data_IF_816819039977
#
_entry.id   IF_816819039977
#
_cell.length_a   1.000
_cell.length_b   1.000
_cell.length_c   1.000
_cell.angle_alpha   90.00
_cell.angle_beta   90.00
_cell.angle_gamma   90.00
#
_symmetry.space_group_name_H-M   'P 1'
#
loop_
_entity.id
_entity.type
_entity.pdbx_description
1 polymer ?
#
# COMPACT_ATOMS: atom_id res chain seq x y z
N UNK A 1 -1.40 -17.49 6.32
CA UNK A 1 -1.00 -16.21 6.10
C UNK A 1 -1.45 -15.30 4.93
N UNK A 2 -2.31 -14.42 4.93
CA UNK A 2 -2.67 -13.68 3.85
C UNK A 2 -1.72 -12.91 3.82
N UNK A 3 -1.70 -11.93 2.74
CA UNK A 3 -0.45 -10.65 2.17
C UNK A 3 -1.60 -10.20 1.60
N UNK A 4 -1.30 -8.49 1.00
CA UNK A 4 -2.04 -7.92 0.20
C UNK A 4 -0.54 -6.69 -0.18
N UNK A 5 -0.69 -6.74 -1.10
CA UNK A 5 0.04 -5.50 -1.54
C UNK A 5 -1.26 -3.98 -1.70
N UNK A 6 -0.67 -3.14 -1.42
CA UNK A 6 -1.31 -1.82 -1.18
C UNK A 6 -1.19 -0.93 -2.19
N UNK A 7 -1.92 -0.22 -3.17
CA UNK A 7 -1.95 1.01 -4.08
C UNK A 7 -1.38 2.17 -3.24
N UNK A 8 -0.93 3.48 -4.16
CA UNK A 8 -0.73 4.63 -3.81
C UNK A 8 -1.92 5.29 -2.89
N UNK A 9 -2.94 5.28 -3.37
CA UNK A 9 -4.54 5.24 -2.52
C UNK A 9 -4.70 4.50 -0.95
N UNK A 10 -4.26 5.35 -0.21
CA UNK A 10 -4.99 4.25 1.65
C UNK A 10 -6.44 4.13 1.23
N UNK A 11 -7.35 4.91 0.70
CA UNK A 11 -9.07 4.13 0.34
C UNK A 11 -9.01 2.47 0.76
N UNK A 12 -9.47 2.25 1.69
CA UNK A 12 -10.01 0.91 2.00
C UNK A 12 -11.18 -0.03 1.26
N UNK A 13 -11.81 0.64 0.37
CA UNK A 13 -13.26 0.38 -0.32
C UNK A 13 -12.78 -1.10 -0.90
N UNK A 14 -11.57 -1.08 -2.10
CA UNK A 14 -11.48 -1.91 -2.78
C UNK A 14 -10.92 -3.60 -1.80
N UNK A 15 -10.89 -3.59 -0.42
CA UNK A 15 -10.69 -4.32 -0.07
C UNK A 15 -11.85 -4.90 1.04
N UNK A 16 -12.68 -3.74 1.42
CA UNK A 16 -13.45 -3.98 2.84
C UNK A 16 -14.76 -3.47 2.65
N UNK A 17 -15.30 -3.19 0.87
CA UNK A 17 -16.60 -2.52 0.30
C UNK A 17 -17.31 -3.56 0.25
N UNK A 18 -18.64 -3.57 0.46
CA UNK A 18 -19.54 -4.82 0.99
C UNK A 18 -20.05 -5.71 -0.50
N UNK A 19 -19.70 -4.74 -1.69
CA UNK A 19 -19.34 -5.55 -3.25
C UNK A 19 -17.84 -5.87 -4.22
N UNK A 20 -17.30 -5.30 -3.08
CA UNK A 20 -15.63 -5.37 -3.27
C UNK A 20 -15.26 -6.26 -3.99
N UNK A 21 -15.09 -6.59 -5.31
CA UNK A 21 -13.79 -8.24 -5.37
C UNK A 21 -13.14 -8.79 -4.41
N UNK A 22 -12.54 -7.98 -4.13
CA UNK A 22 -11.18 -8.68 -3.19
C UNK A 22 -11.87 -8.36 -1.19
N UNK A 23 -12.96 -8.25 -1.40
CA UNK A 23 -13.48 -8.73 0.02
C UNK A 23 -13.56 -10.54 -0.03
N UNK A 24 -12.56 -11.08 0.44
CA UNK A 24 -12.48 -12.41 0.55
C UNK A 24 -12.64 -13.20 1.65
N UNK A 25 -12.68 -11.78 2.45
CA UNK A 25 -13.72 -12.38 4.03
C UNK A 25 -14.99 -12.49 4.34
N UNK A 26 -15.61 -11.48 3.09
CA UNK A 26 -16.92 -11.74 3.30
C UNK A 26 -17.68 -11.03 4.06
N UNK A 27 -17.18 -10.11 4.40
CA UNK A 27 -17.55 -9.57 6.08
C UNK A 27 -17.89 -7.95 5.11
N UNK A 28 -19.30 -7.74 5.68
CA UNK A 28 -20.39 -6.56 5.53
C UNK A 28 -21.06 -6.19 6.89
N UNK A 29 -20.98 -4.86 6.94
CA UNK A 29 -21.32 -4.10 8.03
C UNK A 29 -21.31 -3.24 7.56
N UNK A 30 -22.76 -2.19 8.31
CA UNK A 30 -23.66 -1.03 8.00
C UNK A 30 -22.89 0.03 8.34
N UNK A 31 -22.13 -0.01 9.54
CA UNK A 31 -21.29 1.00 10.05
C UNK A 31 -19.91 1.00 9.25
N UNK A 32 -19.23 0.10 8.58
CA UNK A 32 -18.50 0.05 7.82
C UNK A 32 -18.88 0.98 6.42
N UNK A 33 -19.82 0.39 6.08
CA UNK A 33 -20.73 1.22 4.57
C UNK A 33 -20.30 2.49 4.97
N UNK A 34 -21.45 2.84 5.77
CA UNK A 34 -21.14 4.44 6.43
C UNK A 34 -19.77 5.06 6.49
N UNK A 35 -18.88 4.41 7.66
CA UNK A 35 -17.42 4.84 7.34
C UNK A 35 -15.96 5.05 5.82
N UNK A 36 -16.74 3.98 4.89
CA UNK A 36 -15.99 4.21 4.05
C UNK A 36 -16.93 4.75 3.00
N UNK A 37 -17.86 5.28 3.43
CA UNK A 37 -18.91 6.80 2.06
C UNK A 37 -17.82 8.35 3.13
N UNK A 38 -18.23 8.23 4.20
CA UNK A 38 -17.34 9.60 4.97
C UNK A 38 -16.13 9.71 4.54
N UNK A 39 -15.22 8.72 4.74
CA UNK A 39 -13.30 8.27 3.60
C UNK A 39 -13.68 8.97 2.10
N UNK A 40 -14.55 8.67 1.67
CA UNK A 40 -14.94 9.28 0.48
C UNK A 40 -15.62 10.70 0.21
N UNK A 41 -16.07 11.09 0.94
CA UNK A 41 -17.16 12.15 1.02
C UNK A 41 -16.16 13.47 0.71
N UNK A 42 -17.02 14.69 0.25
CA UNK A 42 -15.93 16.08 -0.05
C UNK A 42 -15.79 16.75 1.33
N UNK A 43 -16.42 16.25 2.42
CA UNK A 43 -15.68 16.97 3.39
C UNK A 43 -14.22 16.35 3.84
N UNK A 44 -14.25 14.86 2.98
CA UNK A 44 -12.36 14.52 3.11
C UNK A 44 -11.07 15.10 2.54
N UNK A 45 -11.80 16.04 1.34
CA UNK A 45 -10.49 17.30 1.26
C UNK A 45 -10.10 17.98 2.12
N UNK A 46 -10.95 18.03 3.57
CA UNK A 46 -10.62 18.84 4.48
C UNK A 46 -9.23 17.75 5.57
N UNK A 47 -8.08 17.50 5.31
CA UNK A 47 -6.98 16.79 6.33
C UNK A 47 -7.49 16.16 7.61
N UNK A 48 -7.94 17.64 8.44
CA UNK A 48 -8.31 16.79 9.77
C UNK A 48 -9.65 15.72 9.93
N UNK A 49 -10.53 16.34 8.76
CA UNK A 49 -12.00 15.53 9.01
C UNK A 49 -10.92 14.32 8.16
N UNK A 50 -10.91 14.11 7.48
CA UNK A 50 -10.31 13.00 6.25
C UNK A 50 -9.27 12.09 7.66
N UNK A 51 -8.50 12.53 8.42
CA UNK A 51 -7.81 12.19 9.31
C UNK A 51 -8.92 11.65 10.31
N UNK A 52 -9.61 11.64 11.00
CA UNK A 52 -10.73 11.55 11.62
C UNK A 52 -11.80 10.35 11.49
N UNK A 53 -11.87 10.57 9.85
CA UNK A 53 -12.52 9.42 9.57
C UNK A 53 -12.02 7.99 9.15
N UNK A 54 -10.43 8.12 8.96
CA UNK A 54 -9.85 7.30 9.21
C UNK A 54 -9.43 6.72 10.45
N UNK A 55 -9.42 7.26 11.17
CA UNK A 55 -9.40 7.04 13.02
C UNK A 55 -10.62 6.09 13.22
N UNK A 56 -11.74 6.32 13.00
CA UNK A 56 -12.84 5.58 13.27
C UNK A 56 -13.38 5.09 12.80
N UNK A 57 -12.74 4.57 10.79
CA UNK A 57 -13.04 3.45 10.31
C UNK A 57 -11.77 2.32 11.50
N UNK A 58 -10.44 2.57 11.36
CA UNK A 58 -9.97 1.68 12.13
C UNK A 58 -10.10 1.36 13.25
N UNK A 59 -10.62 1.89 13.99
CA UNK A 59 -11.45 1.71 15.38
C UNK A 59 -12.56 0.46 15.65
N UNK A 60 -13.48 1.01 14.19
CA UNK A 60 -14.38 0.00 13.63
C UNK A 60 -13.46 -1.65 13.97
N UNK A 61 -12.64 -1.61 12.60
CA UNK A 61 -11.77 -3.18 11.95
C UNK A 61 -10.95 -3.13 13.35
N UNK A 62 -10.85 -2.73 14.26
CA UNK A 62 -10.09 -3.41 15.49
C UNK A 62 -11.20 -3.68 16.61
N UNK A 63 -12.49 -3.00 16.66
CA UNK A 63 -13.86 -3.56 17.44
C UNK A 63 -14.47 -5.05 16.66
N UNK A 64 -14.59 -4.88 15.41
CA UNK A 64 -15.53 -6.06 15.35
C UNK A 64 -14.36 -7.05 14.40
N UNK A 65 -12.42 -7.05 14.35
CA UNK A 65 -11.42 -7.73 13.95
C UNK A 65 -11.79 -9.09 12.94
N UNK A 66 -12.75 -7.86 11.57
CA UNK A 66 -12.29 -9.17 10.61
C UNK A 66 -11.25 -9.16 9.86
N UNK A 67 -10.39 -8.85 9.82
CA UNK A 67 -8.82 -9.05 9.71
C UNK A 67 -8.26 -8.26 10.85
N UNK A 68 -7.19 -9.40 11.27
CA UNK A 68 -6.28 -9.12 11.96
C UNK A 68 -4.70 -8.44 11.37
N UNK A 69 -4.84 -7.11 11.41
CA UNK A 69 -2.93 -6.99 10.91
C UNK A 69 -2.12 -7.48 11.58
N UNK A 70 -1.01 -8.39 11.37
CA UNK A 70 0.11 -8.71 12.03
C UNK A 70 1.93 -8.55 11.48
N UNK A 71 1.50 -7.34 10.27
CA UNK A 71 3.21 -6.84 9.74
C UNK A 71 2.87 -5.93 9.06
N UNK A 72 3.72 -5.16 9.06
CA UNK A 72 4.16 -3.77 8.25
C UNK A 72 5.54 -4.77 7.43
N UNK A 73 5.84 -4.08 6.04
CA UNK A 73 7.23 -5.01 5.26
C UNK A 73 7.62 -3.33 4.81
N UNK A 74 8.88 -3.78 5.69
CA UNK A 74 10.17 -2.67 4.75
C UNK A 74 10.83 -4.14 3.41
N UNK A 75 10.71 -3.11 2.22
CA UNK A 75 11.58 -3.71 0.67
C UNK A 75 12.80 -3.49 0.75
N UNK A 76 13.17 -4.60 1.31
CA UNK A 76 15.54 -4.23 0.62
C UNK A 76 14.88 -4.59 -0.71
N UNK A 77 15.88 -4.03 -1.54
CA UNK A 77 16.23 -4.38 -2.64
C UNK A 77 17.53 -4.38 -3.40
N UNK A 78 18.60 -5.66 -3.61
CA UNK A 78 19.87 -5.84 -4.04
C UNK A 78 19.82 -5.27 -5.04
N UNK A 79 20.82 -4.38 -5.57
CA UNK A 79 20.86 -3.96 -7.33
C UNK A 79 22.73 -4.14 -6.95
N UNK A 80 22.73 -4.68 -8.36
CA UNK A 80 24.30 -5.04 -8.93
C UNK A 80 25.30 -3.61 -8.83
N UNK A 81 26.32 -3.47 -8.71
CA UNK A 81 27.18 -2.33 -9.07
C UNK A 81 27.55 -1.75 -10.49
N UNK A 82 27.16 -2.94 -11.40
CA UNK A 82 26.93 -2.33 -12.37
C UNK A 82 25.78 -1.74 -12.82
N UNK A 83 24.12 -1.71 -12.33
CA UNK A 83 23.28 -0.69 -12.50
C UNK A 83 23.69 0.50 -12.78
N UNK A 84 23.02 1.49 -13.33
CA UNK A 84 23.42 2.80 -13.08
C UNK A 84 22.08 3.07 -12.81
N UNK A 85 21.74 4.39 -12.24
CA UNK A 85 20.69 5.20 -12.30
C UNK A 85 19.48 4.59 -11.77
N UNK A 86 19.55 3.08 -11.05
CA UNK A 86 17.83 2.54 -10.68
C UNK A 86 17.70 3.36 -9.36
N UNK A 87 16.38 3.67 -9.25
CA UNK A 87 15.45 4.16 -8.73
C UNK A 87 14.25 3.45 -8.19
N UNK A 88 13.94 3.24 -7.02
CA UNK A 88 12.55 2.62 -6.64
C UNK A 88 11.32 3.30 -6.11
N UNK A 89 11.68 4.50 -5.74
CA UNK A 89 10.75 5.67 -5.03
C UNK A 89 9.83 5.77 -5.64
N UNK A 90 8.72 6.08 -4.99
CA UNK A 90 7.05 6.30 -5.54
C UNK A 90 7.17 7.49 -6.29
N UNK A 91 7.78 8.43 -5.57
CA UNK A 91 7.83 9.75 -6.65
C UNK A 91 9.04 10.37 -6.60
N UNK A 92 8.84 9.98 -8.02
CA UNK A 92 10.70 10.49 -9.09
C UNK A 92 10.08 10.81 -10.62
N UNK A 93 10.94 11.29 -11.10
CA UNK A 93 11.12 11.61 -12.61
C UNK A 93 11.32 10.39 -13.15
N UNK A 94 12.07 9.26 -12.38
CA UNK A 94 12.92 7.95 -13.55
C UNK A 94 11.72 7.48 -13.86
N UNK A 95 12.62 6.82 -15.13
CA UNK A 95 11.71 6.27 -16.14
C UNK A 95 12.87 4.53 -16.59
N UNK A 96 11.78 3.57 -16.89
CA UNK A 96 12.98 2.29 -17.49
C UNK A 96 14.28 2.70 -18.45
N UNK A 97 14.02 4.27 -19.02
CA UNK A 97 15.17 4.55 -20.11
C UNK A 97 16.24 5.07 -19.20
N UNK A 98 15.93 5.64 -18.14
CA UNK A 98 17.68 6.19 -17.65
C UNK A 98 18.26 4.72 -16.93
N UNK A 99 17.53 3.62 -16.73
CA UNK A 99 18.63 2.49 -16.32
C UNK A 99 19.99 1.62 -17.30
N UNK A 100 20.90 1.69 -16.55
CA UNK A 100 21.98 1.65 -17.65
C UNK A 100 23.18 0.68 -16.98
N UNK A 101 23.80 -0.23 -17.69
CA UNK A 101 24.97 -0.43 -17.36
C UNK A 101 26.10 -0.07 -17.91
N UNK A 102 26.90 0.02 -16.55
CA UNK A 102 28.33 0.51 -16.69
C UNK A 102 29.34 -0.41 -17.15
N UNK A 103 28.76 -2.28 -17.23
CA UNK A 103 29.41 -2.85 -17.69
C UNK A 103 29.05 -4.10 -18.31
N UNK A 104 29.49 -4.40 -19.17
CA UNK A 104 28.74 -5.66 -19.70
C UNK A 104 28.75 -7.03 -18.57
N UNK A 105 29.54 -7.39 -18.04
CA UNK A 105 30.01 -8.60 -16.58
C UNK A 105 29.20 -7.71 -15.80
N UNK A 106 28.76 -8.52 -14.66
CA UNK A 106 27.89 -8.05 -13.92
C UNK A 106 29.72 -8.52 -12.25
N UNK A 107 29.08 -6.92 -11.81
CA UNK A 107 30.09 -6.98 -10.74
C UNK A 107 29.94 -8.27 -9.50
N UNK A 108 31.09 -9.18 -9.03
CA UNK A 108 31.18 -10.13 -8.90
C UNK A 108 32.37 -9.92 -7.42
N UNK A 109 31.16 -10.11 -6.17
CA UNK A 109 32.32 -10.48 -5.00
C UNK A 109 33.38 -11.30 -4.95
N UNK A 110 34.30 -11.12 -4.57
CA UNK A 110 35.63 -12.02 -4.81
C UNK A 110 35.77 -12.21 -3.21
N UNK A 111 35.52 -11.74 -2.41
CA UNK A 111 35.45 -11.83 -0.93
C UNK A 111 35.49 -13.37 -0.71
N UNK A 112 36.27 -14.06 -0.02
CA UNK A 112 36.41 -15.30 0.38
C UNK A 112 36.19 -15.70 1.63
#
# INVERSE_FOLDING_TARGET
MAAWGVGSNPRPNGLYGRDAQFNRLRWVNEKNDELLAKISSEDSFDEAFRAQAYKEWDENILEEAPAVPTAYRIRLCAVNKRVKNWDIRFVKDWDWCDAALVSDKPAVNTMK
#
